data_IF_857859057747
#
_entry.id   IF_857859057747
#
_cell.length_a   1.000
_cell.length_b   1.000
_cell.length_c   1.000
_cell.angle_alpha   90.00
_cell.angle_beta   90.00
_cell.angle_gamma   90.00
#
_symmetry.space_group_name_H-M   'P 1'
#
loop_
_entity.id
_entity.type
_entity.pdbx_description
1 polymer ?
#
# COMPACT_ATOMS: atom_id res chain seq x y z
N UNK A 1 16.74 -23.89 -25.12
CA UNK A 1 17.58 -22.39 -24.09
C UNK A 1 17.30 -21.98 -23.09
N UNK A 2 17.88 -21.94 -21.91
CA UNK A 2 18.11 -21.39 -20.63
C UNK A 2 18.45 -19.94 -20.34
N UNK A 3 17.03 -19.35 -19.85
CA UNK A 3 17.49 -17.61 -19.70
C UNK A 3 18.77 -17.45 -18.52
N UNK A 4 20.04 -16.99 -18.67
CA UNK A 4 20.92 -16.58 -17.26
C UNK A 4 20.57 -15.46 -16.70
N UNK A 5 20.73 -15.28 -15.44
CA UNK A 5 20.37 -14.53 -14.74
C UNK A 5 21.61 -13.50 -14.42
N UNK A 6 22.20 -11.84 -13.88
CA UNK A 6 23.29 -11.22 -14.05
C UNK A 6 24.07 -11.85 -13.52
N UNK A 7 23.84 -12.98 -12.59
CA UNK A 7 25.22 -13.54 -12.05
C UNK A 7 25.55 -14.54 -12.66
N UNK A 8 25.45 -15.22 -13.69
CA UNK A 8 25.29 -16.20 -14.41
C UNK A 8 24.41 -17.83 -14.36
N UNK A 9 23.70 -17.43 -13.69
CA UNK A 9 22.61 -18.83 -12.95
C UNK A 9 21.59 -18.72 -13.87
N UNK A 10 20.59 -19.95 -13.90
CA UNK A 10 19.47 -20.34 -14.44
C UNK A 10 18.69 -19.25 -13.75
N UNK A 11 17.71 -18.41 -14.75
CA UNK A 11 16.86 -17.38 -14.32
C UNK A 11 15.44 -17.67 -13.27
N UNK A 12 15.22 -19.26 -13.16
CA UNK A 12 14.21 -19.82 -12.46
C UNK A 12 14.35 -19.71 -10.95
N UNK A 13 15.60 -19.51 -10.88
CA UNK A 13 16.22 -19.02 -9.38
C UNK A 13 15.68 -17.85 -8.97
N UNK A 14 15.52 -16.70 -9.47
CA UNK A 14 15.07 -15.33 -9.29
C UNK A 14 13.83 -15.53 -8.48
N UNK A 15 12.87 -15.58 -9.51
CA UNK A 15 11.48 -16.32 -9.35
C UNK A 15 10.71 -16.68 -8.16
N UNK A 16 11.46 -17.60 -7.95
CA UNK A 16 11.06 -18.89 -6.52
C UNK A 16 11.95 -17.90 -5.08
N UNK A 17 13.30 -17.15 -5.57
CA UNK A 17 13.14 -16.25 -4.37
C UNK A 17 12.70 -15.39 -4.17
N UNK A 18 11.74 -14.28 -5.08
CA UNK A 18 11.26 -13.81 -4.91
C UNK A 18 9.71 -14.48 -4.22
N UNK A 19 8.99 -15.57 -4.61
CA UNK A 19 7.82 -16.33 -4.24
C UNK A 19 8.27 -16.73 -2.93
N UNK A 20 9.57 -17.19 -2.42
CA UNK A 20 10.25 -17.64 -0.54
C UNK A 20 9.78 -16.46 -0.04
N UNK A 21 10.19 -15.29 -0.57
CA UNK A 21 10.14 -13.91 0.50
C UNK A 21 8.92 -13.50 0.68
N UNK A 22 7.58 -13.71 -0.35
CA UNK A 22 5.85 -13.32 -0.50
C UNK A 22 5.26 -14.35 1.15
N UNK A 23 4.72 -14.00 1.08
CA UNK A 23 4.08 -14.19 2.52
C UNK A 23 2.66 -14.98 2.09
N UNK A 24 1.60 -14.22 1.34
CA UNK A 24 0.37 -14.84 1.04
C UNK A 24 0.35 -15.68 -0.23
N UNK A 25 -0.37 -16.79 -0.48
CA UNK A 25 -0.20 -18.05 -1.53
C UNK A 25 -0.90 -17.26 -2.73
N UNK A 26 -1.69 -16.46 -2.75
CA UNK A 26 -1.81 -15.45 -4.26
C UNK A 26 -0.50 -14.66 -4.38
N UNK A 27 0.36 -13.71 -3.49
CA UNK A 27 1.64 -13.07 -3.45
C UNK A 27 2.52 -14.44 -4.37
N UNK A 28 2.72 -15.64 -3.65
CA UNK A 28 3.55 -17.02 -4.29
C UNK A 28 3.22 -17.48 -5.61
N UNK A 29 2.17 -17.41 -6.14
CA UNK A 29 1.40 -17.56 -7.47
C UNK A 29 2.63 -16.10 -8.25
N UNK A 30 2.01 -14.69 -8.06
CA UNK A 30 2.15 -13.81 -8.72
C UNK A 30 3.64 -13.71 -8.52
N UNK A 31 4.26 -13.84 -7.84
CA UNK A 31 5.82 -14.29 -7.92
C UNK A 31 6.34 -15.00 -8.62
N UNK A 32 5.81 -15.98 -8.86
CA UNK A 32 6.60 -17.13 -10.15
C UNK A 32 6.41 -16.54 -11.41
N UNK A 33 5.18 -15.70 -11.56
CA UNK A 33 4.60 -15.25 -12.91
C UNK A 33 5.14 -13.97 -13.34
N UNK A 34 6.06 -12.93 -12.20
CA UNK A 34 5.88 -11.67 -12.02
C UNK A 34 6.95 -10.89 -13.37
N UNK A 35 7.40 -11.56 -13.96
CA UNK A 35 8.42 -11.80 -15.56
C UNK A 35 8.02 -12.26 -16.59
N UNK A 36 6.93 -13.26 -16.49
CA UNK A 36 6.46 -14.30 -17.35
C UNK A 36 6.21 -12.94 -18.76
N UNK A 37 5.25 -11.90 -18.54
CA UNK A 37 4.81 -11.26 -19.60
C UNK A 37 5.95 -10.36 -20.34
N UNK A 38 7.14 -9.58 -19.29
CA UNK A 38 8.53 -9.26 -20.06
C UNK A 38 8.93 -9.92 -20.69
N UNK A 39 9.79 -11.52 -20.31
CA UNK A 39 10.64 -12.09 -20.36
C UNK A 39 10.34 -13.02 -21.47
N UNK A 40 9.52 -13.30 -21.59
CA UNK A 40 8.42 -14.23 -22.68
C UNK A 40 7.68 -14.10 -24.11
N UNK A 41 6.95 -15.08 -24.83
CA UNK A 41 5.92 -14.77 -25.59
C UNK A 41 4.47 -14.60 -25.28
N UNK A 42 4.91 -15.45 -23.68
CA UNK A 42 3.49 -15.45 -23.25
C UNK A 42 2.35 -14.66 -22.86
N UNK A 43 1.48 -14.50 -23.24
CA UNK A 43 0.25 -13.22 -23.18
C UNK A 43 -0.97 -13.46 -21.91
N UNK A 44 -1.84 -12.80 -21.80
CA UNK A 44 -2.56 -12.96 -20.79
C UNK A 44 -3.86 -13.97 -20.77
N UNK A 45 -3.74 -13.87 -22.48
CA UNK A 45 -4.73 -15.12 -22.79
C UNK A 45 -4.19 -16.28 -22.83
N UNK A 46 -3.06 -16.44 -22.61
CA UNK A 46 -2.48 -17.84 -22.15
C UNK A 46 -2.87 -17.98 -20.76
N UNK A 47 -1.96 -17.00 -19.79
CA UNK A 47 -2.57 -17.28 -18.35
C UNK A 47 -4.35 -17.48 -18.28
N UNK A 48 -5.08 -16.61 -18.74
CA UNK A 48 -6.30 -17.03 -19.14
C UNK A 48 -6.51 -18.50 -19.05
N UNK A 49 -6.09 -19.04 -20.24
CA UNK A 49 -6.38 -20.30 -20.18
C UNK A 49 -5.75 -21.50 -19.85
N UNK A 50 -4.62 -21.14 -19.06
CA UNK A 50 -4.13 -21.70 -18.14
C UNK A 50 -5.08 -22.10 -16.61
N UNK A 51 -6.36 -21.31 -16.39
CA UNK A 51 -6.73 -21.22 -15.78
C UNK A 51 -6.35 -20.22 -14.51
N UNK A 52 -5.71 -19.41 -14.59
CA UNK A 52 -5.49 -18.39 -13.89
C UNK A 52 -7.05 -17.76 -13.61
N UNK A 53 -7.24 -17.03 -12.47
CA UNK A 53 -8.40 -16.17 -12.17
C UNK A 53 -8.16 -14.78 -12.66
N UNK A 54 -8.93 -13.97 -12.83
CA UNK A 54 -8.22 -12.20 -13.02
C UNK A 54 -7.70 -11.60 -11.76
N UNK A 55 -8.11 -11.85 -10.38
CA UNK A 55 -7.41 -11.40 -9.21
C UNK A 55 -5.90 -12.02 -9.43
N UNK A 56 -5.27 -12.70 -9.88
CA UNK A 56 -3.95 -13.18 -9.62
C UNK A 56 -3.45 -12.45 -11.54
N UNK A 57 -4.41 -12.43 -12.71
CA UNK A 57 -3.88 -11.62 -13.96
C UNK A 57 -3.76 -10.43 -13.63
N UNK A 58 -4.42 -9.30 -12.97
CA UNK A 58 -4.39 -8.04 -12.34
C UNK A 58 -3.68 -7.87 -12.37
N UNK A 59 -2.92 -8.84 -10.54
CA UNK A 59 -1.66 -8.42 -10.19
C UNK A 59 -0.50 -9.00 -10.99
N UNK A 60 -0.43 -10.09 -11.74
CA UNK A 60 0.54 -9.97 -12.64
C UNK A 60 0.78 -8.72 -13.40
N UNK A 61 -0.30 -8.33 -14.03
CA UNK A 61 0.10 -7.01 -15.15
C UNK A 61 0.13 -5.90 -14.41
N UNK A 62 -0.23 -5.71 -12.67
CA UNK A 62 0.26 -4.76 -11.92
C UNK A 62 1.65 -4.43 -11.41
N UNK A 63 2.42 -5.98 -11.77
CA UNK A 63 3.87 -5.81 -11.60
C UNK A 63 4.68 -5.51 -12.80
N UNK A 64 3.90 -5.80 -14.13
CA UNK A 64 4.49 -6.21 -15.02
C UNK A 64 4.88 -4.53 -15.52
N UNK A 65 5.95 -4.25 -16.12
CA UNK A 65 6.33 -2.86 -16.53
C UNK A 65 6.23 -3.00 -18.09
N UNK A 66 5.28 -2.08 -18.41
CA UNK A 66 5.22 -1.45 -20.02
C UNK A 66 6.21 -0.69 -20.57
N UNK A 67 6.12 -1.08 -22.24
CA UNK A 67 7.03 -0.75 -22.83
C UNK A 67 7.14 1.18 -22.92
N UNK A 68 8.26 1.59 -22.84
CA UNK A 68 8.08 3.22 -22.82
C UNK A 68 7.87 3.60 -21.42
N UNK A 69 7.26 2.88 -20.34
CA UNK A 69 6.74 3.00 -19.16
C UNK A 69 8.14 3.71 -18.21
N UNK A 70 8.14 4.52 -17.30
CA UNK A 70 8.77 4.89 -16.51
C UNK A 70 9.02 3.97 -15.43
N UNK A 71 10.06 4.28 -14.56
CA UNK A 71 9.74 3.53 -13.17
C UNK A 71 8.91 4.31 -12.24
N UNK A 72 7.98 5.31 -11.78
CA UNK A 72 7.24 5.92 -11.39
C UNK A 72 5.69 5.70 -12.08
N UNK A 73 5.71 5.83 -13.38
CA UNK A 73 4.26 5.07 -13.68
C UNK A 73 4.13 3.73 -13.54
N UNK A 74 5.30 2.69 -13.11
CA UNK A 74 5.00 1.61 -13.12
C UNK A 74 4.65 1.17 -11.59
N UNK A 75 4.95 1.93 -10.77
CA UNK A 75 5.02 2.01 -9.48
C UNK A 75 3.65 2.56 -8.90
N UNK A 76 3.24 3.66 -9.29
CA UNK A 76 1.86 4.09 -9.72
C UNK A 76 0.37 3.76 -9.25
N UNK A 77 0.81 2.44 -10.78
CA UNK A 77 0.42 1.19 -10.95
C UNK A 77 -0.38 0.33 -10.05
N UNK A 78 1.61 -0.57 -9.38
CA UNK A 78 1.76 -1.39 -8.62
C UNK A 78 1.58 -1.02 -7.45
N UNK A 79 1.23 0.26 -6.83
CA UNK A 79 0.64 0.66 -5.45
C UNK A 79 -0.88 0.42 -4.86
N UNK A 80 -1.90 0.58 -6.70
CA UNK A 80 -2.81 0.48 -6.25
C UNK A 80 -3.47 -1.37 -6.17
N UNK A 81 -2.41 -2.06 -6.31
CA UNK A 81 -2.70 -3.50 -6.01
C UNK A 81 -2.04 -4.31 -4.61
N UNK A 82 -2.89 -4.59 -4.05
CA UNK A 82 -1.81 -5.29 -2.33
C UNK A 82 -1.29 -6.16 -3.10
N UNK A 83 -1.49 -7.70 -3.71
CA UNK A 83 -0.63 -8.69 -4.14
C UNK A 83 0.35 -8.19 -4.90
N UNK A 84 0.42 -7.39 -5.93
CA UNK A 84 1.15 -6.65 -6.70
C UNK A 84 2.86 -5.81 -5.79
N UNK A 85 2.12 -5.22 -4.75
CA UNK A 85 2.97 -4.39 -3.86
C UNK A 85 3.85 -4.98 -2.84
N UNK A 86 3.63 -6.32 -2.55
CA UNK A 86 4.13 -7.40 -1.41
C UNK A 86 4.77 -8.22 -2.46
N UNK A 87 4.70 -8.48 -3.82
CA UNK A 87 5.47 -9.22 -4.79
C UNK A 87 6.76 -8.04 -5.56
N UNK A 88 6.08 -6.72 -5.54
CA UNK A 88 7.23 -5.99 -6.11
C UNK A 88 8.42 -5.86 -4.79
N UNK A 89 7.91 -5.66 -3.19
CA UNK A 89 8.51 -5.17 -2.76
C UNK A 89 9.87 -6.88 -2.38
N UNK A 90 9.22 -7.92 -2.88
CA UNK A 90 9.84 -8.52 -3.09
C UNK A 90 11.04 -8.86 -3.98
N UNK A 91 10.71 -8.72 -4.91
CA UNK A 91 11.60 -8.46 -5.92
C UNK A 91 12.44 -7.50 -5.71
N UNK A 92 12.31 -6.26 -4.99
CA UNK A 92 13.36 -5.11 -5.04
C UNK A 92 14.01 -5.35 -3.69
N UNK A 93 13.52 -6.26 -3.10
CA UNK A 93 14.76 -7.00 -2.11
C UNK A 93 15.34 -8.22 -2.80
N UNK A 94 14.90 -8.68 -3.26
CA UNK A 94 15.99 -9.82 -4.21
C UNK A 94 17.36 -8.91 -5.13
N UNK A 95 16.40 -8.08 -5.96
CA UNK A 95 17.23 -7.15 -6.78
C UNK A 95 18.50 -5.95 -6.25
N UNK A 96 18.23 -5.83 -4.86
CA UNK A 96 19.29 -5.08 -3.52
C UNK A 96 20.09 -5.59 -3.52
N UNK A 97 19.88 -6.85 -3.30
CA UNK A 97 20.76 -7.51 -2.64
C UNK A 97 22.48 -7.79 -3.46
N UNK A 98 23.32 -6.47 -3.40
CA UNK A 98 24.60 -6.37 -4.19
C UNK A 98 25.50 -7.57 -3.83
N UNK A 99 25.45 -8.23 -2.38
CA UNK A 99 26.29 -9.29 -2.17
C UNK A 99 26.28 -10.34 -3.22
N UNK A 100 25.73 -10.41 -4.23
CA UNK A 100 26.26 -11.28 -5.51
C UNK A 100 26.52 -11.31 -6.77
N UNK A 101 26.71 -9.75 -6.83
CA UNK A 101 27.68 -9.43 -7.88
C UNK A 101 29.23 -9.22 -7.45
N UNK A 102 29.81 -10.26 -8.53
CA UNK A 102 31.09 -10.16 -8.17
C UNK A 102 32.05 -9.28 -8.25
N UNK A 103 31.49 -7.79 -8.68
CA UNK A 103 31.91 -6.22 -8.96
C UNK A 103 30.99 -5.10 -8.93
N UNK A 104 30.79 -4.62 -7.86
CA UNK A 104 29.41 -3.33 -8.29
C UNK A 104 30.22 -2.26 -8.82
N UNK A 105 29.46 -1.90 -9.55
CA UNK A 105 29.38 -0.65 -10.64
C UNK A 105 28.89 0.49 -10.01
N UNK A 106 29.33 1.79 -10.61
CA UNK A 106 28.56 3.00 -10.69
C UNK A 106 26.69 2.72 -11.51
N UNK A 107 26.49 1.75 -11.89
CA UNK A 107 25.38 1.64 -12.76
C UNK A 107 24.97 1.25 -11.49
N UNK A 108 25.05 0.03 -10.68
CA UNK A 108 24.49 -0.62 -9.92
C UNK A 108 24.05 0.27 -8.25
N UNK A 109 25.09 1.05 -8.17
CA UNK A 109 24.91 2.09 -7.14
C UNK A 109 23.82 3.34 -7.44
N UNK A 110 23.21 3.83 -8.86
CA UNK A 110 22.44 4.59 -9.63
C UNK A 110 21.21 3.80 -8.96
N UNK A 111 21.17 2.38 -9.63
CA UNK A 111 19.91 1.64 -10.14
C UNK A 111 19.25 1.69 -8.15
N UNK A 112 20.31 0.71 -7.36
CA UNK A 112 19.90 0.74 -5.77
C UNK A 112 19.39 1.83 -5.29
N UNK A 113 19.61 3.34 -5.15
CA UNK A 113 19.10 4.55 -5.31
C UNK A 113 18.05 4.77 -5.51
N UNK A 114 17.48 4.39 -6.64
CA UNK A 114 16.55 4.37 -7.75
C UNK A 114 15.41 3.44 -6.94
N UNK A 115 15.84 2.33 -6.69
CA UNK A 115 15.09 1.08 -5.97
C UNK A 115 14.76 1.23 -4.11
N UNK A 116 15.55 2.17 -3.29
CA UNK A 116 15.30 2.63 -2.24
C UNK A 116 13.79 3.75 -2.58
N UNK A 117 13.75 4.93 -3.34
CA UNK A 117 12.86 5.43 -3.50
C UNK A 117 11.78 4.62 -3.69
N UNK A 118 11.43 3.70 -4.77
CA UNK A 118 10.54 3.21 -5.30
C UNK A 118 9.89 1.96 -3.71
N UNK A 119 10.94 1.33 -3.22
CA UNK A 119 10.80 0.20 -1.95
C UNK A 119 9.79 1.34 -0.95
N UNK A 120 10.21 2.69 -0.52
CA UNK A 120 10.17 3.55 0.18
C UNK A 120 8.33 3.93 -0.01
N UNK A 121 8.16 4.46 -1.36
CA UNK A 121 6.69 3.87 -1.85
C UNK A 121 5.92 3.02 -1.46
N UNK A 122 6.23 1.79 -2.55
CA UNK A 122 5.54 0.59 -2.05
C UNK A 122 5.15 -0.07 -0.32
N UNK A 123 5.81 -0.02 0.22
CA UNK A 123 6.31 -0.32 1.36
C UNK A 123 5.22 0.68 2.31
N UNK A 124 5.04 1.71 2.04
CA UNK A 124 3.74 2.78 2.37
C UNK A 124 2.41 2.34 1.65
N UNK A 125 2.32 2.27 0.67
CA UNK A 125 1.32 1.33 -0.04
C UNK A 125 0.66 -0.03 0.53
N UNK A 126 1.58 -0.67 0.98
CA UNK A 126 1.67 -2.02 1.39
C UNK A 126 1.11 -1.68 2.53
N UNK A 127 1.44 -1.10 3.40
CA UNK A 127 1.24 -0.89 4.89
C UNK A 127 -0.19 -0.37 5.32
N UNK A 128 -0.74 0.34 4.08
CA UNK A 128 -2.01 0.89 3.92
C UNK A 128 -2.84 -0.25 3.53
N UNK A 129 -2.91 -1.03 2.35
CA UNK A 129 -3.63 -2.16 2.03
C UNK A 129 -4.03 -3.23 3.31
N UNK A 130 -2.87 -3.73 4.17
CA UNK A 130 -2.47 -4.42 5.34
C UNK A 130 -3.32 -3.87 6.33
N UNK A 131 -3.51 -2.45 6.20
CA UNK A 131 -4.48 -2.08 7.27
C UNK A 131 -5.66 -2.51 7.32
N UNK A 132 -6.03 -2.12 5.48
CA UNK A 132 -7.56 -2.24 5.05
C UNK A 132 -8.01 -3.42 5.05
N UNK A 133 -6.78 -4.27 4.95
CA UNK A 133 -7.20 -5.86 4.70
C UNK A 133 -8.00 -6.25 6.27
N UNK A 134 -6.85 -5.96 7.28
CA UNK A 134 -6.98 -6.57 9.06
C UNK A 134 -8.67 -5.76 9.31
N UNK A 135 -9.02 -4.46 9.23
CA UNK A 135 -10.60 -3.91 9.53
C UNK A 135 -11.35 -5.37 9.17
N UNK A 136 -11.35 -5.93 8.12
CA UNK A 136 -12.18 -7.28 7.54
C UNK A 136 -13.67 -6.30 7.76
N UNK A 137 -13.76 -5.43 6.88
CA UNK A 137 -14.75 -4.44 6.01
C UNK A 137 -15.72 -5.45 6.05
N UNK A 138 -17.28 -5.04 5.39
CA UNK A 138 -18.03 -5.63 4.69
C UNK A 138 -18.16 -5.48 3.40
N UNK A 139 -19.08 -5.98 2.73
CA UNK A 139 -19.19 -6.05 1.12
C UNK A 139 -19.70 -5.09 1.00
N UNK A 140 -20.51 -4.62 1.73
CA UNK A 140 -21.44 -2.73 1.94
C UNK A 140 -20.88 -1.73 2.01
N UNK A 141 -19.76 -1.84 3.23
CA UNK A 141 -18.54 -0.74 2.87
C UNK A 141 -18.13 -0.61 1.51
N UNK A 142 -17.94 0.99 1.49
CA UNK A 142 -17.06 1.50 0.17
C UNK A 142 -15.93 0.83 0.03
N UNK A 143 -15.31 -0.03 -1.19
CA UNK A 143 -14.56 -0.61 -1.70
C UNK A 143 -12.85 0.16 -1.59
N UNK A 144 -11.98 -0.02 -1.23
CA UNK A 144 -11.01 0.58 -1.16
C UNK A 144 -10.19 0.84 -2.26
N UNK A 145 -9.69 1.77 -2.99
CA UNK A 145 -9.38 2.45 -4.17
C UNK A 145 -7.73 3.42 -3.74
N UNK A 146 -6.96 3.06 -3.91
CA UNK A 146 -5.73 3.65 -3.64
C UNK A 146 -5.42 4.57 -4.69
N UNK A 147 -5.66 6.68 -3.86
CA UNK A 147 -5.47 6.89 -4.24
C UNK A 147 -4.30 7.97 -3.77
N UNK A 148 -4.41 9.10 -3.61
CA UNK A 148 -3.71 10.33 -2.93
C UNK A 148 -3.35 9.93 -1.35
N UNK A 149 -2.52 10.45 -0.83
CA UNK A 149 -2.25 10.13 0.53
C UNK A 149 -3.47 10.70 1.36
N UNK A 150 -3.89 12.17 1.19
CA UNK A 150 -5.15 12.41 1.70
C UNK A 150 -6.27 11.30 1.87
N UNK A 151 -6.79 10.94 0.77
CA UNK A 151 -7.47 10.32 0.69
C UNK A 151 -7.31 8.87 0.80
N UNK A 152 -6.32 8.28 1.04
CA UNK A 152 -6.08 7.00 1.63
C UNK A 152 -6.55 7.32 3.27
N UNK A 153 -5.57 8.08 3.57
CA UNK A 153 -5.76 8.15 5.60
C UNK A 153 -7.26 8.60 5.51
N UNK A 154 -8.27 9.44 4.62
CA UNK A 154 -9.17 9.61 4.54
C UNK A 154 -9.93 8.29 4.92
N UNK A 155 -10.00 7.54 4.40
CA UNK A 155 -10.83 6.19 4.03
C UNK A 155 -10.58 4.95 5.43
N UNK A 156 -9.03 5.67 5.21
CA UNK A 156 -8.71 4.66 6.80
C UNK A 156 -8.96 5.52 8.09
N UNK A 157 -9.45 6.58 8.48
CA UNK A 157 -9.73 7.08 9.35
C UNK A 157 -11.06 6.64 9.70
N UNK A 158 -11.84 6.71 8.67
CA UNK A 158 -13.45 6.16 8.55
C UNK A 158 -13.81 4.85 8.50
N UNK A 159 -12.98 4.30 8.29
CA UNK A 159 -13.32 2.57 8.48
C UNK A 159 -12.92 2.38 9.91
N UNK A 160 -11.54 3.07 10.27
CA UNK A 160 -11.49 2.56 11.71
C UNK A 160 -12.26 3.25 12.67
N UNK A 161 -12.52 4.30 12.57
CA UNK A 161 -13.90 5.00 13.40
C UNK A 161 -15.48 4.27 13.23
N UNK A 162 -15.64 3.93 12.10
CA UNK A 162 -16.79 2.80 11.75
C UNK A 162 -17.28 1.40 12.58
N UNK A 163 -15.79 0.90 12.64
CA UNK A 163 -15.09 0.01 13.42
C UNK A 163 -15.52 0.09 14.70
N UNK A 164 -14.74 0.93 15.10
CA UNK A 164 -14.51 0.78 16.54
C UNK A 164 -15.70 2.01 17.09
N UNK A 165 -16.70 2.29 16.51
CA UNK A 165 -17.98 3.22 17.24
C UNK A 165 -19.21 2.99 16.81
N UNK A 166 -19.85 2.37 17.46
CA UNK A 166 -21.26 1.61 17.17
C UNK A 166 -21.90 2.75 16.36
N UNK A 167 -21.84 3.89 16.83
CA UNK A 167 -23.24 5.19 16.17
C UNK A 167 -22.75 5.28 14.40
N UNK A 168 -21.63 4.85 14.16
CA UNK A 168 -20.72 5.62 12.67
C UNK A 168 -21.65 4.58 11.31
N UNK A 169 -22.11 3.70 11.48
CA UNK A 169 -23.63 3.01 10.34
C UNK A 169 -24.91 3.97 10.95
N UNK A 170 -25.34 4.19 11.87
CA UNK A 170 -26.20 3.79 12.07
C UNK A 170 -27.02 5.42 12.34
N UNK A 171 -26.62 6.03 12.55
CA UNK A 171 -27.30 7.37 12.67
C UNK A 171 -27.19 8.39 11.67
N UNK A 172 -26.05 8.18 10.78
CA UNK A 172 -25.92 8.94 9.45
C UNK A 172 -25.88 8.12 8.39
N UNK A 173 -26.64 8.39 7.37
CA UNK A 173 -27.13 7.34 6.18
C UNK A 173 -26.57 6.46 5.26
N UNK A 174 -25.04 7.29 5.74
CA UNK A 174 -24.02 5.99 5.12
C UNK A 174 -22.62 6.72 5.08
N UNK A 175 -21.52 5.36 5.42
CA UNK A 175 -20.40 5.73 5.86
C UNK A 175 -19.86 7.26 5.13
N UNK A 176 -20.17 7.65 3.97
CA UNK A 176 -19.70 8.31 2.92
C UNK A 176 -20.22 10.07 3.14
N UNK A 177 -21.35 9.89 4.46
CA UNK A 177 -21.61 11.21 4.48
C UNK A 177 -21.17 12.11 4.89
N UNK A 178 -19.94 11.93 6.07
CA UNK A 178 -19.39 12.26 7.25
C UNK A 178 -17.45 12.12 6.16
N UNK A 179 -17.58 11.99 5.69
CA UNK A 179 -15.87 12.13 4.69
C UNK A 179 -15.55 13.60 5.58
N UNK A 180 -16.29 14.39 5.20
CA UNK A 180 -15.68 16.15 5.55
C UNK A 180 -15.16 15.91 7.42
N UNK A 181 -15.76 15.13 8.18
CA UNK A 181 -15.19 15.03 9.56
C UNK A 181 -13.90 14.68 10.06
N UNK A 182 -13.21 13.99 8.87
CA UNK A 182 -11.85 13.81 9.40
C UNK A 182 -10.76 14.26 7.46
N UNK A 183 -11.54 15.08 6.61
CA UNK A 183 -11.11 15.82 5.89
C UNK A 183 -9.72 16.66 6.30
N UNK A 184 -10.07 17.67 7.31
CA UNK A 184 -9.04 18.35 7.81
C UNK A 184 -7.59 17.76 8.39
N UNK A 185 -8.48 16.55 9.04
CA UNK A 185 -7.61 15.71 9.76
C UNK A 185 -6.13 14.77 8.78
N UNK A 186 -6.79 14.19 7.94
CA UNK A 186 -5.98 13.63 6.71
C UNK A 186 -5.26 14.25 5.97
N UNK A 187 -5.38 15.69 5.65
CA UNK A 187 -4.67 16.83 5.21
C UNK A 187 -3.43 16.51 6.39
N UNK A 188 -3.54 17.31 7.31
CA UNK A 188 -2.63 17.33 8.40
C UNK A 188 -1.85 15.87 8.23
N UNK A 189 -2.16 14.59 8.27
CA UNK A 189 -1.67 13.77 8.39
C UNK A 189 -0.90 13.48 7.03
N UNK A 190 -1.11 13.97 5.38
CA UNK A 190 -0.53 13.95 4.38
C UNK A 190 0.77 14.70 4.51
N UNK A 191 0.47 16.35 5.19
CA UNK A 191 1.20 17.32 5.15
C UNK A 191 2.34 16.95 6.12
N UNK A 192 2.49 16.36 7.33
CA UNK A 192 3.16 15.40 7.97
C UNK A 192 4.22 14.73 7.36
N UNK A 193 3.32 13.65 6.44
CA UNK A 193 4.01 12.96 5.19
C UNK A 193 5.13 13.46 4.86
N UNK A 194 4.79 14.55 4.21
CA UNK A 194 5.51 15.22 3.11
C UNK A 194 6.55 15.94 3.72
N UNK A 195 6.61 16.48 5.05
CA UNK A 195 7.55 17.26 5.65
C UNK A 195 8.39 16.61 6.89
N UNK A 196 7.83 15.12 6.84
CA UNK A 196 8.76 13.92 7.77
C UNK A 196 8.30 14.20 8.91
N UNK A 197 7.09 15.17 9.54
CA UNK A 197 6.98 15.17 10.65
C UNK A 197 6.14 14.62 11.22
N UNK A 198 6.88 13.87 12.76
CA UNK A 198 6.37 13.24 13.44
C UNK A 198 3.95 14.21 13.82
N UNK A 199 2.90 13.26 13.25
CA UNK A 199 1.78 14.14 13.76
C UNK A 199 2.06 14.18 15.25
N UNK A 200 0.69 15.11 15.33
CA UNK A 200 0.66 15.58 17.12
C UNK A 200 -0.76 15.04 17.68
N UNK A 201 -0.79 14.46 18.75
CA UNK A 201 -2.45 13.99 18.84
C UNK A 201 -3.52 15.34 19.34
N UNK A 202 -2.83 15.99 19.81
CA UNK A 202 -3.48 17.34 20.28
C UNK A 202 -3.73 18.25 18.94
N UNK A 203 -2.84 18.02 18.09
CA UNK A 203 -3.32 18.48 16.31
C UNK A 203 -4.57 17.98 15.84
N UNK A 204 -4.41 16.76 15.82
CA UNK A 204 -5.27 15.20 15.34
C UNK A 204 -6.68 15.72 16.14
N UNK A 205 -6.80 15.76 17.48
CA UNK A 205 -8.59 16.06 17.70
C UNK A 205 -8.53 17.38 17.36
N UNK A 206 -8.05 18.59 17.82
CA UNK A 206 -8.26 19.66 17.90
C UNK A 206 -8.88 19.96 16.33
N UNK A 207 -7.94 19.54 15.40
CA UNK A 207 -9.18 19.43 13.71
C UNK A 207 -10.50 18.61 13.89
N UNK A 208 -10.40 17.22 14.36
CA UNK A 208 -11.33 16.68 14.38
C UNK A 208 -12.83 17.33 15.51
N UNK A 209 -12.40 18.44 16.17
CA UNK A 209 -13.69 18.77 17.29
C UNK A 209 -13.95 20.13 16.84
N UNK A 210 -13.10 20.27 15.78
CA UNK A 210 -13.55 21.79 14.83
C UNK A 210 -14.90 21.26 14.09
N UNK A 211 -14.09 20.40 13.07
CA UNK A 211 -14.85 19.75 12.10
C UNK A 211 -16.50 19.39 12.34
N UNK A 212 -16.18 18.45 13.35
CA UNK A 212 -17.76 17.90 14.27
C UNK A 212 -18.45 19.12 15.24
N UNK A 213 -17.77 20.28 15.73
CA UNK A 213 -18.26 21.34 15.49
C UNK A 213 -19.28 22.30 14.74
N UNK A 214 -18.62 21.95 13.38
CA UNK A 214 -19.07 22.95 12.65
C UNK A 214 -19.88 22.28 11.50
N UNK A 215 -19.95 21.04 11.67
CA UNK A 215 -20.90 20.11 10.89
C UNK A 215 -21.98 19.19 11.38
N UNK A 216 -21.64 19.18 12.79
CA UNK A 216 -22.43 17.81 13.43
C UNK A 216 -22.57 17.70 14.85
N UNK A 217 -22.40 19.48 15.63
CA UNK A 217 -22.98 20.58 16.33
C UNK A 217 -22.00 19.56 17.94
N UNK A 218 -21.05 19.43 17.93
CA UNK A 218 -20.30 18.39 18.84
C UNK A 218 -20.73 16.89 19.10
N UNK A 219 -21.42 16.35 18.56
CA UNK A 219 -21.79 14.86 18.39
C UNK A 219 -20.81 13.90 18.85
N UNK A 220 -19.76 14.35 18.34
CA UNK A 220 -18.35 13.10 18.58
C UNK A 220 -17.32 13.77 19.63
N UNK A 221 -17.89 14.98 20.73
CA UNK A 221 -17.02 15.22 21.63
C UNK A 221 -16.85 14.05 22.58
N UNK A 222 -17.62 13.38 23.06
CA UNK A 222 -18.05 12.59 24.58
C UNK A 222 -16.28 12.15 24.44
N UNK A 223 -16.53 11.48 25.84
CA UNK A 223 -15.19 10.75 26.27
C UNK A 223 -14.93 9.47 26.21
N UNK A 224 -16.08 8.53 25.45
CA UNK A 224 -16.15 7.72 24.95
C UNK A 224 -15.28 7.44 23.62
N UNK A 225 -15.99 8.40 22.51
CA UNK A 225 -15.82 9.28 21.43
C UNK A 225 -14.45 9.65 21.33
N UNK A 226 -13.59 10.56 22.26
CA UNK A 226 -12.06 10.81 22.40
C UNK A 226 -11.11 10.26 22.51
N UNK A 227 -11.73 8.81 23.40
CA UNK A 227 -10.83 7.31 24.08
C UNK A 227 -10.82 6.83 22.79
N UNK A 228 -11.86 6.42 21.74
CA UNK A 228 -11.78 5.82 20.49
C UNK A 228 -10.75 6.50 19.48
N UNK A 229 -10.96 8.06 19.14
CA UNK A 229 -9.95 8.58 18.42
C UNK A 229 -8.36 8.61 18.74
N UNK A 230 -8.26 8.55 20.10
CA UNK A 230 -7.04 8.29 20.84
C UNK A 230 -6.04 6.94 20.53
N UNK A 231 -7.20 6.01 20.50
CA UNK A 231 -6.91 4.74 20.22
C UNK A 231 -6.77 4.63 18.82
N UNK A 232 -7.33 5.11 17.33
CA UNK A 232 -7.03 4.96 16.39
C UNK A 232 -5.48 5.90 16.38
N UNK A 233 -5.26 6.98 16.46
CA UNK A 233 -3.94 8.15 16.40
C UNK A 233 -2.78 7.44 16.99
N UNK A 234 -2.87 6.52 18.30
CA UNK A 234 -1.70 5.98 18.37
C UNK A 234 -1.52 4.60 17.91
N UNK A 235 -2.53 3.68 18.00
CA UNK A 235 -2.50 2.64 17.46
C UNK A 235 -2.16 2.17 15.81
N UNK A 236 -3.01 3.01 15.03
CA UNK A 236 -3.25 2.77 13.89
C UNK A 236 -2.08 3.99 12.99
N UNK A 237 -2.40 4.89 13.01
CA UNK A 237 -2.06 6.36 12.60
C UNK A 237 -0.42 6.55 12.98
N UNK A 238 -0.24 6.70 14.19
CA UNK A 238 1.36 7.25 15.07
C UNK A 238 2.44 6.04 14.33
N UNK A 239 1.87 4.61 14.32
CA UNK A 239 3.03 4.00 14.36
C UNK A 239 2.95 3.95 12.44
N UNK A 240 2.24 4.60 11.72
CA UNK A 240 2.38 4.36 10.39
C UNK A 240 3.38 5.69 9.94
N UNK A 241 3.62 6.55 10.80
CA UNK A 241 4.73 7.56 10.46
C UNK A 241 5.74 7.83 11.49
N UNK A 242 6.12 6.61 12.34
CA UNK A 242 6.98 6.41 13.05
C UNK A 242 8.34 5.67 12.17
N UNK A 243 7.80 5.10 10.85
CA UNK A 243 9.29 3.76 10.40
C UNK A 243 9.82 4.82 9.75
N UNK A 244 9.65 6.05 9.30
CA UNK A 244 10.19 6.89 8.17
C UNK A 244 11.10 7.93 9.13
N UNK A 245 11.25 8.23 10.45
CA UNK A 245 11.38 9.46 10.60
C UNK A 245 13.17 9.23 11.57
N UNK A 246 13.85 7.92 10.80
CA UNK A 246 14.95 7.60 11.51
C UNK A 246 16.41 8.20 10.71
#
# INVERSE_FOLDING_TARGET
>A
MGQIDKAGQPYIHHPLRVMQNAQHPDAKIVAVLHDILEDTATSVTDLRSLGFNEKIIHAVLAVTKQDGESRFQAVQRTVRNPIACEVKLADLSDNMDLSRLPKISIKDLIRYKQYQKVQKILKEAYAIHQHINTLDLDAEYPEFEYGCMQFNFQYLLNALFDQLHPMGGNQIGSPQEWWILFEDASEYFAYCKRKKLRPSAKHFIQLFNSTDRDFFGSSFQTAQTQDILMGIYTNHIHHHFTKDIV
#
